data_IF_000345628629
#
_entry.id   IF_000345628629
#
_cell.length_a   1.000
_cell.length_b   1.000
_cell.length_c   1.000
_cell.angle_alpha   90.00
_cell.angle_beta   90.00
_cell.angle_gamma   90.00
#
_symmetry.space_group_name_H-M   'P 1'
#
loop_
_entity.id
_entity.type
_entity.pdbx_description
1 polymer ?
#
# COMPACT_ATOMS: atom_id res chain seq x y z
N UNK A 1 -13.23 19.06 23.78
CA UNK A 1 -12.29 20.03 22.84
C UNK A 1 -11.09 18.98 22.86
N UNK A 2 -10.74 19.07 21.48
CA UNK A 2 -9.58 17.81 21.08
C UNK A 2 -8.13 18.52 21.95
N UNK A 3 -7.75 17.86 22.70
CA UNK A 3 -6.14 17.54 23.66
C UNK A 3 -5.15 17.63 22.59
N UNK A 4 -4.25 19.03 22.50
CA UNK A 4 -3.62 19.55 21.61
C UNK A 4 -1.95 18.90 22.26
N UNK A 5 -0.96 18.49 21.72
CA UNK A 5 0.24 18.43 22.18
C UNK A 5 0.80 19.71 23.19
N UNK A 6 0.52 20.87 22.86
CA UNK A 6 0.19 21.93 23.82
C UNK A 6 -0.19 21.56 25.13
N UNK A 7 -1.87 21.60 24.99
CA UNK A 7 -2.43 20.90 26.44
C UNK A 7 -1.77 19.96 27.17
N UNK A 8 -1.31 18.77 26.17
CA UNK A 8 -1.09 17.64 27.17
C UNK A 8 0.39 17.89 27.73
N UNK A 9 1.39 18.79 26.72
CA UNK A 9 2.83 18.91 27.63
C UNK A 9 2.25 20.01 29.08
N UNK A 10 1.31 21.03 28.89
CA UNK A 10 1.25 22.37 29.87
C UNK A 10 0.93 21.12 30.98
N UNK A 11 -0.07 20.15 30.84
CA UNK A 11 -0.80 19.44 32.16
C UNK A 11 0.48 18.57 32.84
N UNK A 12 1.48 18.11 31.92
CA UNK A 12 3.05 17.60 32.33
C UNK A 12 3.41 18.60 33.11
N UNK A 13 3.53 19.69 32.74
CA UNK A 13 4.09 21.31 33.42
C UNK A 13 3.48 21.72 34.28
N UNK A 14 1.99 21.73 34.48
CA UNK A 14 1.41 22.27 36.35
C UNK A 14 2.06 21.09 37.18
N UNK A 15 2.11 19.74 36.74
CA UNK A 15 2.18 18.87 37.82
C UNK A 15 3.90 18.98 38.23
N UNK A 16 4.97 19.37 37.46
CA UNK A 16 5.79 20.19 38.09
C UNK A 16 5.96 21.55 38.96
N UNK A 17 5.00 22.06 38.94
CA UNK A 17 5.32 23.58 39.09
C UNK A 17 5.63 24.30 38.29
N UNK A 18 6.09 24.57 37.09
CA UNK A 18 6.77 25.29 36.36
C UNK A 18 5.73 26.11 35.19
N UNK A 19 6.41 26.96 34.64
CA UNK A 19 5.73 28.13 33.67
C UNK A 19 5.00 27.25 32.24
N UNK A 20 3.55 27.11 32.63
CA UNK A 20 3.26 26.90 30.72
C UNK A 20 3.67 27.25 29.49
N UNK A 21 3.79 26.68 28.71
CA UNK A 21 4.06 26.94 27.42
C UNK A 21 2.69 27.27 26.69
N UNK A 22 3.10 28.39 25.37
CA UNK A 22 1.64 28.98 24.73
C UNK A 22 2.19 28.78 23.49
N UNK A 23 1.52 28.73 22.05
CA UNK A 23 1.66 28.64 20.93
C UNK A 23 2.78 29.34 20.56
N UNK A 24 3.17 30.19 20.78
CA UNK A 24 4.22 31.30 20.18
C UNK A 24 5.57 31.02 21.07
N UNK A 25 5.68 30.20 21.91
CA UNK A 25 7.25 29.92 22.70
C UNK A 25 7.39 28.30 22.32
N UNK A 26 5.85 27.19 22.21
CA UNK A 26 6.02 25.81 22.16
C UNK A 26 7.34 25.25 21.50
N UNK A 27 7.77 25.95 19.87
CA UNK A 27 8.75 25.59 19.07
C UNK A 27 10.32 25.60 19.69
N UNK A 28 9.95 27.22 20.31
CA UNK A 28 11.92 27.42 21.56
C UNK A 28 11.60 27.05 23.09
N UNK A 29 10.92 26.19 23.08
CA UNK A 29 11.00 25.41 24.76
C UNK A 29 12.57 25.21 25.07
N UNK A 30 12.59 24.55 26.54
CA UNK A 30 14.09 24.51 26.54
C UNK A 30 13.87 23.84 27.90
N UNK A 31 15.11 23.53 28.46
CA UNK A 31 15.19 22.63 30.04
C UNK A 31 14.12 21.55 29.83
N UNK A 32 13.38 21.61 31.56
CA UNK A 32 12.17 21.02 31.30
C UNK A 32 11.27 21.09 30.19
N UNK A 33 11.00 21.95 30.01
CA UNK A 33 9.87 22.35 29.10
C UNK A 33 9.76 20.88 28.10
N UNK A 34 11.46 21.25 27.61
CA UNK A 34 11.39 19.78 26.57
C UNK A 34 11.39 18.86 26.63
N UNK A 35 11.79 18.00 27.85
CA UNK A 35 11.38 17.04 28.84
C UNK A 35 10.14 16.49 29.02
N UNK A 36 9.05 17.63 29.34
CA UNK A 36 7.72 17.33 29.15
C UNK A 36 7.48 16.91 27.86
N UNK A 37 7.61 18.17 26.84
CA UNK A 37 7.34 17.58 25.30
C UNK A 37 7.85 15.79 24.70
N UNK A 38 8.72 15.95 25.47
CA UNK A 38 9.54 13.92 24.73
C UNK A 38 8.52 13.37 25.69
N UNK A 39 8.57 13.01 26.78
CA UNK A 39 7.71 12.41 27.93
C UNK A 39 6.50 12.40 27.17
N UNK A 40 6.20 13.52 27.06
CA UNK A 40 4.60 12.55 26.04
C UNK A 40 4.50 11.90 24.87
N UNK A 41 5.55 12.85 24.10
CA UNK A 41 5.20 11.30 22.98
C UNK A 41 6.04 10.09 23.06
N UNK A 42 6.96 10.03 24.01
CA UNK A 42 7.36 8.56 24.81
C UNK A 42 6.02 7.95 25.56
N UNK A 43 5.46 8.74 25.67
CA UNK A 43 3.80 7.85 26.70
C UNK A 43 3.22 7.50 25.54
N UNK A 44 2.90 8.25 24.67
CA UNK A 44 2.23 7.87 23.41
C UNK A 44 2.99 6.45 22.62
N UNK A 45 4.25 6.79 22.14
CA UNK A 45 4.59 5.74 22.11
C UNK A 45 4.36 4.62 22.78
N UNK A 46 4.81 4.50 24.17
CA UNK A 46 4.66 3.24 24.82
C UNK A 46 3.19 2.51 24.94
N UNK A 47 2.04 3.62 24.57
CA UNK A 47 0.80 3.00 25.11
C UNK A 47 0.56 1.98 23.57
N UNK A 48 1.21 2.91 22.29
CA UNK A 48 0.63 2.44 21.17
C UNK A 48 1.63 1.33 20.81
N UNK A 49 2.92 0.65 21.60
CA UNK A 49 3.74 -0.29 21.58
C UNK A 49 3.07 -1.67 22.39
N UNK A 50 1.86 -1.55 23.31
CA UNK A 50 1.30 -2.46 24.49
C UNK A 50 0.57 -3.26 23.55
N UNK A 51 -0.70 -2.50 22.50
CA UNK A 51 -1.33 -3.61 21.92
C UNK A 51 -1.32 -3.07 20.34
N UNK A 52 -1.54 -4.38 19.67
CA UNK A 52 -1.25 -4.12 18.53
C UNK A 52 -2.32 -3.66 17.36
N UNK A 53 -3.97 -3.81 18.19
CA UNK A 53 -5.20 -3.60 17.26
C UNK A 53 -5.98 -2.29 17.60
N UNK A 54 -5.47 -0.97 18.32
CA UNK A 54 -6.08 0.01 19.05
C UNK A 54 -7.22 0.06 17.81
N UNK A 55 -8.60 0.28 17.67
CA UNK A 55 -9.73 0.76 17.19
C UNK A 55 -9.23 2.35 16.52
N UNK A 56 -9.03 3.06 17.28
CA UNK A 56 -8.34 4.63 17.07
C UNK A 56 -7.53 4.72 15.85
N UNK A 57 -6.39 3.30 16.11
CA UNK A 57 -5.20 3.61 15.03
C UNK A 57 -5.60 2.94 13.81
N UNK A 58 -7.12 2.06 13.63
CA UNK A 58 -7.47 1.52 12.21
C UNK A 58 -7.22 2.28 11.10
N UNK A 59 -7.12 1.69 10.09
CA UNK A 59 -7.22 2.24 8.74
C UNK A 59 -7.67 1.11 7.88
N UNK A 60 -8.45 2.06 6.63
CA UNK A 60 -8.47 1.39 5.06
C UNK A 60 -7.97 1.46 4.09
N UNK A 61 -6.54 0.82 3.86
CA UNK A 61 -6.07 0.99 2.52
C UNK A 61 -6.53 0.66 1.00
N UNK A 62 -6.43 1.35 0.33
CA UNK A 62 -7.04 0.94 -0.83
C UNK A 62 -5.75 1.43 -1.93
N UNK A 63 -5.52 0.01 -3.07
CA UNK A 63 -4.85 -0.18 -3.64
C UNK A 63 -5.10 -0.78 -5.34
N UNK A 64 -4.55 -0.23 -5.86
CA UNK A 64 -4.71 -0.58 -7.51
C UNK A 64 -3.64 -1.32 -7.75
N UNK A 65 -4.16 -2.55 -8.49
CA UNK A 65 -3.58 -3.77 -8.47
C UNK A 65 -2.61 -3.65 -10.16
N UNK A 66 -1.86 -3.82 -10.53
CA UNK A 66 -1.53 -3.80 -11.99
C UNK A 66 -1.07 -5.41 -12.66
N UNK A 67 -1.55 -5.75 -13.68
CA UNK A 67 -1.43 -7.15 -14.68
C UNK A 67 0.17 -7.31 -14.27
N UNK A 68 0.21 -8.44 -14.04
CA UNK A 68 1.23 -9.02 -13.78
C UNK A 68 2.34 -9.12 -12.58
N UNK A 69 1.67 -7.75 -11.74
CA UNK A 69 2.36 -7.58 -10.42
C UNK A 69 1.99 -8.48 -9.78
N UNK A 70 2.61 -9.38 -8.97
CA UNK A 70 2.63 -9.93 -7.95
C UNK A 70 2.95 -10.01 -6.50
N UNK A 71 3.46 -8.37 -6.03
CA UNK A 71 4.28 -8.03 -5.07
C UNK A 71 3.71 -6.66 -4.26
N UNK A 72 3.33 -6.53 -3.86
CA UNK A 72 2.55 -5.25 -3.31
C UNK A 72 3.24 -4.77 -2.08
N UNK A 73 3.70 -3.48 -1.72
CA UNK A 73 3.97 -2.83 -0.35
C UNK A 73 3.01 -2.60 0.21
N UNK A 74 3.21 -2.96 1.54
CA UNK A 74 1.82 -2.26 2.67
C UNK A 74 2.06 -0.59 3.39
N UNK A 75 1.30 0.28 3.63
CA UNK A 75 1.39 1.86 3.85
C UNK A 75 2.69 1.61 4.70
N UNK A 76 3.52 2.78 4.39
CA UNK A 76 4.90 3.01 5.60
C UNK A 76 4.39 2.92 6.76
N UNK A 77 3.35 3.71 7.09
CA UNK A 77 2.71 3.67 8.77
C UNK A 77 2.59 2.42 9.75
N UNK A 78 2.01 1.32 8.83
CA UNK A 78 1.45 0.48 9.37
C UNK A 78 2.79 -0.23 9.91
N UNK A 79 1.86 -0.49 11.03
CA UNK A 79 2.55 -1.49 12.54
C UNK A 79 1.63 -2.92 11.90
N UNK A 80 0.69 -2.82 12.03
CA UNK A 80 0.17 -4.62 12.09
C UNK A 80 -1.00 -4.15 10.62
N UNK A 81 -1.20 -5.45 9.84
CA UNK A 81 -2.07 -5.78 8.59
C UNK A 81 -2.79 -6.46 9.02
N UNK A 82 -4.48 -6.65 8.77
CA UNK A 82 -5.33 -7.80 9.02
C UNK A 82 -5.85 -8.34 7.26
N UNK A 83 -4.77 -9.61 7.53
CA UNK A 83 -4.86 -10.41 5.83
C UNK A 83 -6.22 -10.79 5.76
N UNK A 84 -6.89 -11.21 6.72
CA UNK A 84 -8.59 -11.38 6.98
C UNK A 84 -9.68 -10.19 6.11
N UNK A 85 -8.85 -9.01 6.01
CA UNK A 85 -9.94 -8.15 5.38
C UNK A 85 -9.28 -7.43 3.58
N UNK A 86 -8.67 -8.31 3.17
CA UNK A 86 -8.22 -8.36 1.86
C UNK A 86 -9.06 -8.59 0.86
N UNK A 87 -9.91 -7.64 -0.12
CA UNK A 87 -11.14 -7.56 -0.65
C UNK A 87 -10.30 -7.23 -2.02
N UNK A 88 -11.27 -7.60 -3.40
CA UNK A 88 -11.29 -6.67 -4.14
C UNK A 88 -12.42 -6.27 -4.71
N UNK A 89 -12.69 -5.16 -4.90
CA UNK A 89 -13.88 -4.30 -4.28
C UNK A 89 -14.58 -3.39 -5.86
N UNK A 90 -15.74 -3.73 -6.28
CA UNK A 90 -16.23 -2.87 -7.54
C UNK A 90 -15.54 -3.82 -8.55
N UNK A 91 -15.79 -4.60 -9.60
CA UNK A 91 -15.35 -4.82 -10.88
C UNK A 91 -16.69 -5.91 -11.63
N UNK A 92 -16.50 -5.61 -12.89
CA UNK A 92 -17.76 -6.17 -13.34
C UNK A 92 -17.50 -7.60 -13.51
N UNK A 93 -16.62 -8.04 -13.79
CA UNK A 93 -15.85 -9.22 -13.29
C UNK A 93 -16.00 -10.00 -12.18
N UNK A 94 -16.53 -9.43 -10.95
CA UNK A 94 -16.84 -9.64 -9.48
C UNK A 94 -18.13 -9.64 -9.63
N UNK A 95 -19.42 -9.05 -10.15
CA UNK A 95 -20.63 -9.55 -10.42
C UNK A 95 -21.36 -8.20 -9.46
N UNK A 96 -20.37 -7.34 -9.22
CA UNK A 96 -21.03 -5.67 -8.72
C UNK A 96 -20.80 -5.61 -6.84
N UNK A 97 -20.06 -7.25 -6.75
CA UNK A 97 -19.94 -7.05 -5.00
C UNK A 97 -18.16 -7.23 -4.90
N UNK A 98 -18.23 -7.25 -3.91
CA UNK A 98 -16.68 -7.52 -3.52
C UNK A 98 -16.17 -9.01 -3.28
N UNK A 99 -14.92 -9.75 -3.39
CA UNK A 99 -14.43 -10.58 -3.42
C UNK A 99 -13.22 -10.70 -2.59
N UNK A 100 -13.64 -11.25 -0.74
CA UNK A 100 -12.92 -11.53 -0.04
C UNK A 100 -11.36 -12.44 -0.34
N UNK A 101 -10.49 -12.17 0.15
CA UNK A 101 -9.19 -13.00 0.10
C UNK A 101 -8.70 -13.90 0.97
N UNK A 102 -8.29 -15.12 0.26
CA UNK A 102 -8.18 -15.97 2.05
C UNK A 102 -6.54 -15.64 2.39
N UNK A 103 -6.31 -15.50 3.22
CA UNK A 103 -4.75 -15.51 3.90
C UNK A 103 -4.34 -17.40 3.33
N UNK A 104 -3.07 -17.05 3.18
CA UNK A 104 -2.47 -17.99 2.81
C UNK A 104 -0.88 -17.90 3.78
N UNK A 105 -0.43 -18.70 4.05
CA UNK A 105 0.98 -19.48 4.83
C UNK A 105 2.07 -18.69 4.16
N UNK A 106 2.88 -17.88 4.00
CA UNK A 106 3.89 -17.90 3.24
C UNK A 106 5.24 -19.17 3.00
N UNK A 107 5.43 -19.84 4.10
CA UNK A 107 5.89 -21.06 3.94
C UNK A 107 4.89 -22.18 2.79
N UNK A 108 3.49 -22.06 3.22
CA UNK A 108 2.53 -22.92 2.20
C UNK A 108 2.67 -22.06 0.73
N UNK A 109 2.82 -20.57 0.46
CA UNK A 109 3.21 -20.04 -0.98
C UNK A 109 4.41 -20.96 -1.38
N UNK A 110 5.36 -20.70 -0.52
CA UNK A 110 7.45 -21.22 -1.17
C UNK A 110 7.21 -22.67 -1.54
N UNK A 111 5.99 -23.55 -0.89
CA UNK A 111 6.23 -24.76 -1.55
C UNK A 111 5.39 -25.17 -2.63
N UNK A 112 4.53 -24.35 -3.04
CA UNK A 112 3.18 -24.61 -3.95
C UNK A 112 3.28 -23.50 -5.32
N UNK A 113 3.66 -22.12 -4.98
CA UNK A 113 3.64 -21.01 -5.98
C UNK A 113 4.54 -20.20 -5.68
N UNK A 114 6.10 -20.33 -5.74
CA UNK A 114 6.90 -19.25 -5.54
C UNK A 114 7.19 -19.26 -6.82
N UNK A 115 7.14 -20.15 -7.98
CA UNK A 115 7.35 -20.14 -9.06
C UNK A 115 6.93 -19.15 -10.04
N UNK A 116 5.90 -18.94 -9.67
CA UNK A 116 5.01 -17.49 -10.29
C UNK A 116 5.91 -15.94 -10.91
N UNK A 117 6.89 -15.89 -9.83
CA UNK A 117 7.38 -14.49 -10.48
C UNK A 117 8.61 -14.80 -11.82
N UNK A 118 8.62 -16.22 -11.68
CA UNK A 118 9.77 -16.34 -12.78
C UNK A 118 9.19 -16.78 -14.30
N UNK A 119 7.50 -16.78 -14.41
CA UNK A 119 7.17 -17.02 -15.28
C UNK A 119 6.50 -15.56 -15.63
N UNK A 120 6.86 -14.76 -15.54
CA UNK A 120 5.98 -12.87 -16.09
C UNK A 120 7.16 -12.37 -16.05
N UNK A 121 7.20 -12.48 -17.48
CA UNK A 121 8.13 -10.94 -18.42
C UNK A 121 7.87 -9.66 -18.39
N UNK A 122 8.78 -8.65 -18.15
CA UNK A 122 7.93 -7.26 -18.09
C UNK A 122 8.37 -6.21 -18.89
N UNK A 123 8.07 -5.14 -19.16
CA UNK A 123 8.87 -4.65 -19.68
C UNK A 123 7.73 -3.12 -19.61
N UNK A 124 8.03 -2.28 -20.36
CA UNK A 124 7.33 -0.93 -19.90
C UNK A 124 7.54 -0.34 -21.63
N UNK A 125 6.17 0.70 -22.14
CA UNK A 125 5.84 1.05 -23.21
C UNK A 125 7.36 2.44 -23.21
N UNK A 126 7.54 2.57 -24.13
CA UNK A 126 9.05 3.34 -24.63
C UNK A 126 8.31 4.41 -24.66
N UNK A 127 6.90 4.79 -25.52
CA UNK A 127 6.21 5.86 -26.37
C UNK A 127 4.99 5.97 -25.86
N UNK A 128 3.93 7.06 -26.01
CA UNK A 128 2.47 6.93 -25.93
C UNK A 128 2.05 5.98 -27.32
N UNK A 129 1.07 5.18 -27.24
CA UNK A 129 0.22 4.36 -28.05
C UNK A 129 -1.38 5.00 -28.01
N UNK A 130 -1.79 5.00 -29.51
CA UNK A 130 -3.04 4.84 -29.32
C UNK A 130 -3.65 3.99 -29.75
N UNK A 131 -4.95 3.81 -29.36
CA UNK A 131 -5.83 2.49 -29.39
C UNK A 131 -6.09 1.78 -30.63
N UNK A 132 -5.40 2.24 -32.10
CA UNK A 132 -5.09 1.47 -33.06
C UNK A 132 -4.42 0.56 -33.32
N UNK A 133 -2.85 1.75 -32.55
CA UNK A 133 -1.76 0.66 -32.46
C UNK A 133 -1.24 -0.90 -32.83
N UNK A 134 -0.75 -0.91 -34.19
CA UNK A 134 -0.68 -2.58 -34.85
C UNK A 134 0.69 -3.03 -34.13
N UNK A 135 1.55 -2.20 -33.40
CA UNK A 135 3.02 -2.03 -33.23
C UNK A 135 3.18 -1.68 -31.92
N UNK A 136 3.68 -2.07 -30.99
CA UNK A 136 4.38 -1.83 -29.43
C UNK A 136 5.60 -1.86 -29.56
N UNK A 137 5.81 -0.32 -29.09
CA UNK A 137 6.96 0.08 -28.75
C UNK A 137 7.46 0.10 -26.73
N UNK A 138 8.21 -0.78 -26.82
CA UNK A 138 8.98 -1.00 -25.25
C UNK A 138 9.96 -1.15 -25.16
N UNK A 139 10.51 -0.87 -23.88
CA UNK A 139 11.86 -0.73 -23.31
C UNK A 139 13.23 -1.57 -23.55
N UNK A 140 12.35 -3.43 -23.48
CA UNK A 140 12.81 -4.20 -24.03
C UNK A 140 11.97 -5.40 -24.60
N UNK A 141 12.13 -6.11 -25.36
CA UNK A 141 11.58 -7.18 -25.29
C UNK A 141 12.58 -8.54 -25.15
N UNK A 142 13.83 -8.39 -24.28
CA UNK A 142 13.93 -9.50 -23.85
C UNK A 142 13.09 -10.13 -22.92
N UNK A 143 13.27 -11.89 -22.88
CA UNK A 143 12.65 -12.36 -22.30
C UNK A 143 11.29 -12.85 -23.27
N UNK A 144 10.51 -11.87 -23.58
CA UNK A 144 9.36 -12.32 -24.37
C UNK A 144 8.95 -13.47 -25.35
N UNK A 145 8.22 -13.94 -25.37
CA UNK A 145 8.20 -15.07 -26.06
C UNK A 145 8.20 -14.63 -27.98
N UNK A 146 8.12 -15.87 -29.06
CA UNK A 146 8.17 -14.99 -30.10
C UNK A 146 6.76 -14.77 -30.64
N UNK A 147 5.86 -14.76 -30.11
CA UNK A 147 3.92 -14.87 -30.17
C UNK A 147 3.95 -14.93 -28.60
N UNK A 148 2.16 -14.10 -28.30
CA UNK A 148 2.43 -14.22 -27.40
C UNK A 148 0.60 -13.67 -26.74
N UNK A 149 0.35 -13.19 -25.52
CA UNK A 149 -0.61 -12.34 -24.79
C UNK A 149 0.49 -11.53 -23.95
N UNK A 150 0.43 -10.42 -24.49
CA UNK A 150 0.70 -8.86 -23.16
C UNK A 150 -0.81 -8.47 -22.71
N UNK A 151 -0.09 -7.62 -21.50
CA UNK A 151 -1.01 -6.71 -21.12
C UNK A 151 -0.35 -5.88 -20.67
N UNK A 152 -1.65 -4.79 -20.37
CA UNK A 152 -1.18 -3.01 -20.53
C UNK A 152 -2.13 -2.61 -19.84
N UNK A 153 -1.83 -2.24 -18.56
CA UNK A 153 -3.14 -1.83 -18.33
C UNK A 153 -4.09 -2.49 -17.69
N UNK A 154 -5.39 -2.59 -18.12
CA UNK A 154 -6.71 -3.25 -18.37
C UNK A 154 -7.15 -3.79 -19.21
N UNK A 155 -6.15 -3.83 -21.01
CA UNK A 155 -6.52 -3.80 -22.01
C UNK A 155 -5.26 -5.23 -22.18
N UNK A 156 -5.99 -6.47 -22.67
CA UNK A 156 -5.31 -7.36 -22.96
C UNK A 156 -5.42 -7.56 -24.67
N UNK A 157 -3.66 -7.74 -25.18
CA UNK A 157 -3.48 -7.55 -26.61
C UNK A 157 -3.08 -8.86 -26.98
N UNK A 158 -3.23 -9.60 -28.32
CA UNK A 158 -1.56 -10.75 -28.39
C UNK A 158 -1.17 -9.78 -29.87
N UNK A 159 0.17 -10.47 -29.66
CA UNK A 159 1.05 -9.93 -30.73
C UNK A 159 1.92 -11.49 -31.63
N UNK A 160 1.78 -11.27 -32.72
CA UNK A 160 2.43 -12.42 -33.68
C UNK A 160 3.54 -12.42 -33.81
N UNK A 161 4.48 -11.17 -33.88
CA UNK A 161 6.18 -11.18 -33.53
C UNK A 161 6.62 -10.88 -32.60
N UNK A 162 8.16 -11.02 -32.34
CA UNK A 162 9.10 -10.34 -32.03
C UNK A 162 10.03 -9.42 -33.05
N UNK A 163 9.65 -8.06 -33.46
CA UNK A 163 9.76 -7.35 -34.96
C UNK A 163 11.21 -6.84 -33.82
N UNK A 164 11.81 -6.75 -33.30
CA UNK A 164 13.53 -6.22 -32.55
C UNK A 164 13.05 -6.23 -31.12
N UNK A 165 14.59 -5.71 -30.73
CA UNK A 165 15.10 -5.72 -28.96
C UNK A 165 13.67 -5.13 -28.43
N UNK A 166 13.16 -4.01 -29.25
CA UNK A 166 12.28 -3.02 -28.61
C UNK A 166 10.50 -3.34 -29.24
N UNK A 167 10.37 -4.35 -29.74
CA UNK A 167 8.77 -4.25 -31.02
C UNK A 167 8.55 -5.27 -30.57
N UNK A 168 6.67 -5.29 -30.55
CA UNK A 168 6.03 -6.47 -30.57
C UNK A 168 5.10 -5.91 -31.51
N UNK A 169 5.38 -7.30 -32.78
CA UNK A 169 4.68 -6.63 -34.12
C UNK A 169 3.34 -7.65 -34.61
N UNK A 170 2.18 -7.16 -35.01
CA UNK A 170 1.54 -7.91 -35.63
C UNK A 170 0.13 -7.99 -34.43
N UNK A 171 0.42 -7.06 -33.62
CA UNK A 171 -0.60 -6.58 -32.41
C UNK A 171 -1.94 -6.69 -32.85
N UNK A 172 -3.16 -7.65 -31.99
CA UNK A 172 -4.44 -7.53 -32.18
C UNK A 172 -4.98 -6.42 -30.68
N UNK A 173 -5.58 -5.77 -30.91
CA UNK A 173 -6.43 -4.99 -29.39
C UNK A 173 -7.22 -5.59 -29.21
N UNK A 174 -8.03 -5.18 -27.67
CA UNK A 174 -9.32 -5.49 -27.10
C UNK A 174 -9.78 -7.18 -27.06
N UNK A 175 -8.67 -7.97 -27.00
CA UNK A 175 -8.59 -9.90 -26.81
C UNK A 175 -9.63 -9.96 -25.85
N UNK A 176 -10.13 -10.99 -25.48
CA UNK A 176 -10.32 -11.76 -24.25
C UNK A 176 -11.57 -10.83 -23.21
N UNK A 177 -12.57 -9.59 -24.11
CA UNK A 177 -13.65 -9.16 -23.37
C UNK A 177 -12.63 -7.90 -23.14
N UNK A 178 -11.88 -7.27 -23.68
CA UNK A 178 -11.24 -6.17 -22.89
C UNK A 178 -11.47 -4.80 -23.63
N UNK A 179 -11.07 -3.47 -23.64
CA UNK A 179 -11.68 -2.38 -24.79
C UNK A 179 -10.17 -2.15 -24.85
N UNK A 180 -9.65 -1.76 -26.48
CA UNK A 180 -8.76 -0.91 -26.58
C UNK A 180 -9.03 0.72 -26.27
N UNK A 181 -7.74 0.96 -25.76
CA UNK A 181 -7.11 2.51 -25.17
C UNK A 181 -6.23 2.86 -25.28
N UNK A 182 -6.17 4.07 -25.60
CA UNK A 182 -4.60 4.81 -25.47
C UNK A 182 -3.47 4.49 -23.80
N UNK A 183 -2.51 3.87 -24.64
CA UNK A 183 -1.44 3.88 -23.23
C UNK A 183 -0.70 5.26 -23.38
N UNK A 184 -0.34 5.48 -22.35
CA UNK A 184 1.00 6.70 -21.96
C UNK A 184 2.26 5.74 -22.07
N UNK A 185 3.06 6.37 -22.40
CA UNK A 185 5.24 6.21 -22.01
C UNK A 185 4.45 5.77 -20.66
N UNK A 186 5.96 4.77 -20.51
CA UNK A 186 6.04 4.35 -19.53
C UNK A 186 5.55 2.96 -18.40
N UNK A 187 3.86 2.63 -19.15
CA UNK A 187 2.78 2.16 -18.48
C UNK A 187 3.42 0.29 -18.98
N UNK A 188 3.28 -0.12 -17.57
CA UNK A 188 3.57 -1.63 -17.38
C UNK A 188 3.71 -2.49 -18.99
N UNK A 189 4.18 -3.08 -19.43
CA UNK A 189 3.88 -4.49 -20.33
C UNK A 189 4.04 -6.16 -20.02
N UNK A 190 3.28 -6.61 -19.63
CA UNK A 190 3.45 -7.99 -18.92
C UNK A 190 2.75 -8.90 -19.94
N UNK A 191 3.71 -10.13 -20.11
CA UNK A 191 3.58 -11.36 -20.41
C UNK A 191 3.23 -12.37 -19.57
N UNK A 192 2.67 -13.55 -19.41
CA UNK A 192 2.36 -14.39 -18.57
C UNK A 192 1.41 -15.43 -19.01
N UNK A 193 1.02 -16.64 -18.91
CA UNK A 193 0.10 -17.39 -19.56
C UNK A 193 -0.90 -17.48 -17.66
N UNK A 194 -0.25 -17.90 -16.82
CA UNK A 194 -1.47 -18.42 -15.58
C UNK A 194 -1.80 -17.45 -14.75
N UNK A 195 -2.01 -16.11 -14.87
CA UNK A 195 -2.79 -15.63 -13.82
C UNK A 195 -4.17 -15.30 -13.74
N UNK A 196 -4.38 -14.48 -13.47
CA UNK A 196 -6.26 -14.94 -12.58
C UNK A 196 -6.72 -13.60 -11.58
N UNK A 197 -7.78 -13.84 -11.19
CA UNK A 197 -8.52 -12.94 -10.82
C UNK A 197 -7.93 -13.35 -9.07
N UNK A 198 -7.18 -12.52 -8.22
CA UNK A 198 -6.58 -12.83 -7.08
C UNK A 198 -7.21 -13.31 -5.78
N UNK A 199 -6.99 -14.73 -5.69
CA UNK A 199 -7.84 -15.64 -4.29
C UNK A 199 -7.29 -15.60 -2.91
N UNK A 200 -5.88 -15.60 -2.99
CA UNK A 200 -5.13 -15.49 -1.51
C UNK A 200 -4.29 -14.43 -1.45
N UNK A 201 -3.97 -13.82 -0.40
CA UNK A 201 -3.22 -13.07 0.14
C UNK A 201 -2.29 -14.12 1.18
N UNK A 202 0.05 -13.76 0.75
CA UNK A 202 0.09 -13.86 2.03
C UNK A 202 1.38 -12.67 2.29
N UNK A 203 1.79 -12.75 3.49
CA UNK A 203 2.70 -11.73 4.02
C UNK A 203 4.02 -12.76 3.58
N UNK A 204 5.13 -11.40 2.94
CA UNK A 204 6.44 -11.85 2.73
C UNK A 204 7.32 -11.29 4.28
N UNK A 205 8.36 -11.74 4.40
CA UNK A 205 9.29 -11.54 5.68
C UNK A 205 9.91 -10.05 4.97
N UNK A 206 10.08 -9.10 4.14
CA UNK A 206 10.32 -7.90 4.01
C UNK A 206 9.09 -6.77 4.37
N UNK A 207 7.90 -7.15 4.87
CA UNK A 207 7.24 -6.46 5.19
C UNK A 207 6.23 -6.09 3.55
N UNK A 208 6.08 -6.72 2.89
CA UNK A 208 5.26 -6.68 1.77
C UNK A 208 3.94 -7.83 2.04
N UNK A 209 3.43 -8.02 0.85
CA UNK A 209 2.57 -9.01 0.78
C UNK A 209 2.12 -9.18 -0.78
N UNK A 210 2.17 -10.66 -1.17
CA UNK A 210 2.10 -11.39 -2.66
C UNK A 210 0.53 -11.86 -2.63
N UNK A 211 0.22 -11.11 -3.82
CA UNK A 211 -1.34 -11.98 -4.11
C UNK A 211 -1.16 -13.04 -5.24
N UNK A 212 -1.77 -14.32 -5.08
CA UNK A 212 -2.14 -15.38 -5.88
C UNK A 212 -3.64 -15.90 -6.64
N UNK A 213 -4.08 -16.16 -7.28
CA UNK A 213 -2.97 -15.70 -8.33
C UNK A 213 -2.63 -14.34 -8.76
N UNK A 214 -1.78 -14.57 -9.62
CA UNK A 214 -1.33 -12.20 -9.96
C UNK A 214 -2.42 -12.62 -10.70
N UNK A 215 -2.64 -10.25 -10.86
CA UNK A 215 -3.82 -10.11 -11.35
C UNK A 215 -3.59 -10.06 -12.51
N UNK A 216 -4.48 -10.29 -13.89
CA UNK A 216 -4.61 -10.29 -15.33
C UNK A 216 -5.09 -8.72 -15.58
N UNK A 217 -5.38 -8.37 -15.21
CA UNK A 217 -5.82 -6.94 -15.18
C UNK A 217 -5.44 -5.75 -13.86
N UNK A 218 -6.19 -4.27 -13.87
CA UNK A 218 -6.17 -3.82 -12.85
C UNK A 218 -7.41 -4.04 -11.94
N UNK A 219 -7.62 -4.26 -10.96
CA UNK A 219 -8.28 -4.19 -9.53
C UNK A 219 -8.34 -3.68 -8.50
N UNK A 220 -9.24 -3.11 -8.08
CA UNK A 220 -9.22 -2.41 -6.81
C UNK A 220 -8.83 -3.00 -5.26
N UNK A 221 -8.01 -3.07 -4.83
CA UNK A 221 -7.71 -4.09 -3.73
C UNK A 221 -7.90 -3.03 -2.36
N UNK A 222 -8.69 -3.68 -1.60
CA UNK A 222 -9.37 -2.74 -0.03
C UNK A 222 -8.50 -3.76 1.13
N UNK A 223 -7.77 -3.13 1.89
CA UNK A 223 -7.87 -4.01 3.30
C UNK A 223 -7.36 -3.25 4.39
N UNK A 224 -7.75 -3.79 5.71
CA UNK A 224 -7.36 -3.34 6.79
C UNK A 224 -6.50 -3.52 7.35
N UNK A 225 -5.46 -2.23 8.42
CA UNK A 225 -4.64 -2.43 9.01
C UNK A 225 -4.53 -1.08 9.97
N UNK A 226 -3.37 -1.56 10.82
CA UNK A 226 -3.38 -0.60 12.22
C UNK A 226 -1.92 0.32 12.05
N UNK A 227 -2.12 1.79 11.86
CA UNK A 227 -1.58 2.68 12.11
C UNK A 227 -0.20 2.52 13.24
N UNK A 228 1.02 2.97 12.91
CA UNK A 228 1.66 3.72 14.39
C UNK A 228 1.87 4.87 14.18
N UNK A 229 1.10 5.89 14.84
CA UNK A 229 1.42 7.20 14.70
C UNK A 229 2.61 7.64 14.90
N UNK A 230 2.84 8.47 14.32
CA UNK A 230 4.16 9.64 14.14
C UNK A 230 3.98 10.69 15.77
N UNK A 231 5.07 11.03 15.82
CA UNK A 231 5.48 11.62 17.01
C UNK A 231 4.63 13.02 16.61
N UNK A 232 4.37 13.81 17.22
CA UNK A 232 3.47 15.48 17.57
C UNK A 232 4.73 15.83 17.75
N UNK A 233 4.87 17.13 16.42
CA UNK A 233 5.48 17.97 16.11
C UNK A 233 5.47 19.35 16.77
N UNK A 234 4.11 19.67 16.01
CA UNK A 234 3.57 21.05 16.30
C UNK A 234 2.81 21.41 17.72
N UNK A 235 2.48 22.44 18.03
CA UNK A 235 1.72 22.84 19.18
C UNK A 235 0.11 22.04 19.29
N UNK A 236 0.13 22.60 17.80
CA UNK A 236 -1.48 22.33 17.36
C UNK A 236 -1.89 20.84 17.51
N UNK A 237 -0.74 19.90 17.05
CA UNK A 237 -0.95 18.45 16.87
C UNK A 237 -1.76 17.74 17.72
N UNK A 238 -2.35 16.53 17.52
CA UNK A 238 -3.53 15.95 18.18
C UNK A 238 -2.89 14.66 18.06
N UNK A 239 -2.85 13.59 19.40
CA UNK A 239 -3.08 12.71 18.99
C UNK A 239 -4.22 11.52 18.59
N UNK A 240 -3.93 10.06 17.94
CA UNK A 240 -5.17 9.39 17.55
C UNK A 240 -5.86 8.47 18.87
N UNK A 241 -4.84 9.17 19.94
CA UNK A 241 -5.53 8.61 21.17
C UNK A 241 -6.61 9.38 22.17
N UNK A 242 -8.02 9.03 21.81
CA UNK A 242 -8.91 9.83 22.26
C UNK A 242 -8.72 10.21 23.81
N UNK A 243 -9.23 11.62 23.79
CA UNK A 243 -9.47 12.85 24.70
C UNK A 243 -9.80 11.88 25.80
N UNK A 244 -10.46 11.07 26.28
CA UNK A 244 -10.56 10.42 27.31
C UNK A 244 -9.53 9.64 28.24
N UNK A 245 -8.63 9.37 27.12
CA UNK A 245 -7.55 8.53 27.75
C UNK A 245 -6.29 9.95 27.90
N UNK A 246 -6.25 11.07 28.22
CA UNK A 246 -5.44 11.94 28.15
C UNK A 246 -4.86 12.02 29.61
N UNK A 247 -5.45 11.49 30.65
CA UNK A 247 -4.89 11.23 31.97
C UNK A 247 -3.73 10.08 31.73
N UNK A 248 -3.93 9.23 31.12
CA UNK A 248 -3.43 7.99 30.86
C UNK A 248 -2.05 8.53 30.56
N UNK A 249 -2.25 9.51 29.28
CA UNK A 249 -0.78 9.94 28.19
C UNK A 249 -0.43 10.36 29.49
N UNK A 250 -0.95 11.66 30.26
CA UNK A 250 0.16 12.13 31.06
C UNK A 250 0.66 12.26 32.36
N UNK A 251 -0.27 10.48 33.00
CA UNK A 251 0.37 9.78 33.89
C UNK A 251 1.70 9.01 33.73
N UNK A 252 1.70 8.63 32.01
CA UNK A 252 2.44 7.88 31.50
C UNK A 252 3.91 8.92 31.61
N UNK A 253 3.64 10.33 31.51
CA UNK A 253 4.89 11.19 31.07
C UNK A 253 5.23 11.71 32.44
N UNK A 254 4.70 11.34 33.32
CA UNK A 254 5.35 12.27 34.69
C UNK A 254 5.86 10.79 35.64
N UNK A 255 6.00 9.70 35.24
CA UNK A 255 5.99 8.41 35.90
C UNK A 255 8.14 8.34 35.81
#
# INVERSE_FOLDING_TARGET
MAETYLTLTNKVIARLNEVELTSANFTSARGIQVQCQNAINEAIRYINQREYNYPFNHATAAQTLTAGTVKYSVPASTKVVDYNTFRLVKDSDLGNGSVTLSPLNYNEYLKSYVEQEDEIETTTLSQSHTDSVTTLTVASTTGFSSTGTVYVGNEVMTYTAVGSSTTLTGVTRAVSSTTAAAHASGVQVAQFDDGGIPKYVTRTLDNNYILYPFPTKSYSLKFDYFTFPADLAAHGDTTTIPDRFAAVIVDGATA
#
